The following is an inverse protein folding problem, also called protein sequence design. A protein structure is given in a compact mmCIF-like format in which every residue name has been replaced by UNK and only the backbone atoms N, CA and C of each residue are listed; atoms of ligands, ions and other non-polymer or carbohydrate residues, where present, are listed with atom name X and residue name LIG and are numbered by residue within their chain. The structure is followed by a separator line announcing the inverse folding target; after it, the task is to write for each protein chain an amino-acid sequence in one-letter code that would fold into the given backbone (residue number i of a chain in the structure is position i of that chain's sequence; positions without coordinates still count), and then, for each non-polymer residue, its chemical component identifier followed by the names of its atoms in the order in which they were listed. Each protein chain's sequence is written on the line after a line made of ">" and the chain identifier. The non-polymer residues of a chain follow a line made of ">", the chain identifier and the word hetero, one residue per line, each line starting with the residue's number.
data_IF_268738028458
#
_entry.id   IF_268738028458
#
_cell.length_a   1.000
_cell.length_b   1.000
_cell.length_c   1.000
_cell.angle_alpha   90.00
_cell.angle_beta   90.00
_cell.angle_gamma   90.00
#
_symmetry.space_group_name_H-M   'P 1'
#
loop_
_entity.id
_entity.type
_entity.pdbx_description
1 polymer ?
#
# COMPACT_ATOMS: atom_id res chain seq x y z
N UNK A 1 -0.64 -21.68 8.25
CA UNK A 1 0.10 -20.44 8.63
C UNK A 1 -0.17 -20.08 7.21
N UNK A 2 -0.99 -19.04 6.78
CA UNK A 2 -0.89 -18.35 4.93
C UNK A 2 0.12 -17.37 5.50
N UNK A 3 1.02 -17.47 4.40
CA UNK A 3 2.12 -16.34 4.17
C UNK A 3 1.66 -15.75 3.15
N UNK A 4 2.33 -14.70 3.07
CA UNK A 4 1.99 -13.66 2.23
C UNK A 4 2.16 -13.31 0.98
N UNK A 5 1.82 -13.93 -0.53
CA UNK A 5 3.10 -14.30 -1.68
C UNK A 5 3.28 -13.01 -2.55
N UNK A 6 2.32 -11.66 -2.37
CA UNK A 6 2.67 -10.69 -2.78
C UNK A 6 3.33 -9.76 -1.28
N UNK A 7 4.33 -9.17 -1.40
CA UNK A 7 4.66 -7.80 -0.74
C UNK A 7 5.48 -7.13 -1.37
N UNK A 8 5.18 -5.47 -1.33
CA UNK A 8 5.71 -4.35 -1.40
C UNK A 8 6.34 -3.46 -0.47
N UNK A 9 7.35 -3.18 -0.41
CA UNK A 9 7.82 -1.51 0.21
C UNK A 9 8.37 -0.71 -0.16
N UNK A 10 7.96 0.43 -0.42
CA UNK A 10 7.74 1.66 -1.27
C UNK A 10 8.76 2.95 -0.15
N UNK A 11 9.60 3.27 -0.71
CA UNK A 11 9.78 4.43 0.06
C UNK A 11 9.47 5.66 -0.78
N UNK A 12 9.58 6.59 -0.61
CA UNK A 12 9.26 8.16 -0.88
C UNK A 12 9.69 8.84 -0.26
N UNK A 13 10.82 10.38 -0.88
CA UNK A 13 12.07 10.88 -0.78
C UNK A 13 12.22 12.09 -1.68
N UNK A 14 12.72 13.07 -1.20
CA UNK A 14 13.70 13.61 -2.10
C UNK A 14 15.21 13.48 -2.97
N UNK A 15 15.41 13.13 -2.75
CA UNK A 15 16.75 12.60 -2.87
C UNK A 15 16.56 11.12 -3.12
N UNK A 16 17.41 10.54 -4.44
CA UNK A 16 17.30 8.60 -5.27
C UNK A 16 18.54 7.66 -4.14
N UNK A 17 18.91 8.50 -3.54
CA UNK A 17 19.84 7.55 -2.65
C UNK A 17 20.35 7.93 -1.14
N UNK A 18 20.41 7.25 0.19
CA UNK A 18 20.94 8.03 1.60
C UNK A 18 19.92 8.95 2.06
N UNK A 19 18.64 8.54 2.00
CA UNK A 19 17.60 9.37 2.86
C UNK A 19 16.70 8.91 3.52
N UNK A 20 16.30 9.48 4.16
CA UNK A 20 14.97 8.65 5.43
C UNK A 20 13.84 9.11 4.29
N UNK A 21 12.60 7.90 4.85
CA UNK A 21 11.00 8.23 3.72
C UNK A 21 10.69 9.71 4.28
N UNK A 22 10.36 10.22 3.45
CA UNK A 22 9.56 10.99 3.92
C UNK A 22 8.17 10.09 4.04
N UNK A 23 7.63 10.01 3.28
CA UNK A 23 6.65 8.25 3.30
C UNK A 23 7.14 7.02 2.84
N UNK A 24 6.87 6.17 3.66
CA UNK A 24 7.05 4.53 3.68
C UNK A 24 5.84 3.82 3.43
N UNK A 25 5.64 2.95 2.63
CA UNK A 25 4.41 2.28 3.01
C UNK A 25 4.71 0.20 2.68
N UNK A 26 5.02 -0.59 3.50
CA UNK A 26 5.04 -1.33 3.75
C UNK A 26 3.37 -2.32 3.62
N UNK A 27 2.94 -3.05 2.47
CA UNK A 27 2.05 -4.26 2.63
C UNK A 27 2.90 -5.27 2.05
N UNK A 28 1.73 -6.38 2.43
CA UNK A 28 1.36 -8.05 2.55
C UNK A 28 0.17 -7.90 1.68
N UNK A 29 -0.13 -9.13 0.16
CA UNK A 29 -1.08 -9.12 -0.15
C UNK A 29 -1.64 -10.73 -0.34
N UNK A 30 -2.57 -11.34 -0.22
CA UNK A 30 -3.09 -12.86 -0.39
C UNK A 30 -4.07 -12.25 -1.69
N UNK A 31 -4.02 -13.07 -2.56
CA UNK A 31 -4.87 -12.44 -3.80
C UNK A 31 -5.27 -13.70 -4.15
N UNK A 32 -6.33 -14.11 -4.53
CA UNK A 32 -6.95 -15.20 -5.14
C UNK A 32 -8.01 -14.93 -6.03
N UNK A 33 -7.74 -15.15 -7.26
CA UNK A 33 -8.93 -15.08 -8.80
C UNK A 33 -9.34 -13.22 -8.73
N UNK A 34 -8.46 -12.54 -8.72
CA UNK A 34 -8.63 -11.37 -8.79
C UNK A 34 -9.53 -10.38 -7.77
N UNK A 35 -9.21 -11.61 -6.26
CA UNK A 35 -10.27 -10.94 -5.33
C UNK A 35 -9.04 -10.81 -4.37
N UNK A 36 -8.77 -9.99 -3.37
CA UNK A 36 -7.43 -9.76 -2.23
C UNK A 36 -8.54 -10.47 -0.94
N UNK A 37 -7.87 -11.25 -0.37
CA UNK A 37 -8.20 -12.46 0.19
C UNK A 37 -8.05 -11.74 1.96
N UNK A 38 -6.74 -11.61 1.96
CA UNK A 38 -5.90 -11.10 3.30
C UNK A 38 -4.95 -10.00 2.99
N UNK A 39 -4.94 -8.75 4.08
CA UNK A 39 -4.00 -7.71 3.68
C UNK A 39 -3.27 -7.39 5.20
N UNK A 40 -2.01 -6.96 4.87
CA UNK A 40 -1.41 -5.81 5.52
C UNK A 40 -0.58 -4.72 4.94
N UNK A 41 -0.88 -3.65 6.16
CA UNK A 41 -0.61 -2.21 5.40
C UNK A 41 0.35 -1.03 6.46
N UNK A 42 1.13 -0.69 6.07
CA UNK A 42 1.63 0.10 7.17
C UNK A 42 2.70 1.32 6.62
N UNK A 43 2.34 1.88 7.44
CA UNK A 43 3.29 3.52 7.31
C UNK A 43 4.33 4.08 7.53
N UNK A 44 5.26 4.43 7.21
CA UNK A 44 6.31 5.18 8.06
C UNK A 44 6.81 6.62 7.61
N UNK A 45 7.33 7.60 8.63
CA UNK A 45 7.59 8.39 8.33
C UNK A 45 6.49 9.39 8.34
N UNK A 46 5.03 9.11 8.79
CA UNK A 46 3.88 9.43 9.17
C UNK A 46 3.73 9.63 10.65
N UNK A 47 4.27 9.70 11.52
CA UNK A 47 4.47 9.08 13.02
C UNK A 47 5.57 8.74 13.56
N UNK A 48 5.52 9.23 14.65
CA UNK A 48 6.47 8.75 16.15
C UNK A 48 7.28 7.30 15.79
N UNK A 49 5.52 6.56 15.36
CA UNK A 49 5.68 5.42 15.40
C UNK A 49 5.14 4.72 13.72
N UNK A 50 6.04 3.35 13.70
CA UNK A 50 4.95 2.70 12.42
C UNK A 50 3.41 2.82 12.35
N UNK A 51 2.77 2.94 11.45
CA UNK A 51 1.74 3.40 11.76
C UNK A 51 0.71 1.97 10.99
N UNK A 52 0.69 1.24 11.74
CA UNK A 52 -0.48 0.07 10.99
C UNK A 52 -1.71 0.46 10.67
N UNK A 53 -2.79 0.65 9.56
CA UNK A 53 -3.36 1.05 9.18
C UNK A 53 -4.83 -0.42 8.86
N UNK A 54 -5.12 -0.68 9.96
CA UNK A 54 -6.62 -2.33 10.21
C UNK A 54 -7.85 -1.52 9.37
N UNK A 55 -8.00 -0.40 9.29
CA UNK A 55 -8.65 0.11 8.30
C UNK A 55 -8.76 0.31 7.01
N UNK A 56 -7.51 0.25 6.60
CA UNK A 56 -7.15 0.01 5.02
C UNK A 56 -7.17 -1.45 5.11
N UNK A 57 -6.73 -2.32 6.02
CA UNK A 57 -6.37 -3.72 5.62
C UNK A 57 -7.98 -4.00 5.70
N UNK A 58 -9.02 -3.81 6.28
CA UNK A 58 -10.38 -3.88 6.05
C UNK A 58 -11.27 -3.61 4.79
N UNK A 59 -10.86 -2.27 4.50
CA UNK A 59 -11.08 -1.89 3.18
C UNK A 59 -10.58 -2.89 2.11
N UNK A 60 -9.69 -3.18 2.24
CA UNK A 60 -8.73 -4.20 1.18
C UNK A 60 -9.75 -5.55 0.84
N UNK A 61 -9.73 -6.28 2.30
CA UNK A 61 -9.94 -8.00 2.15
C UNK A 61 -11.66 -7.72 1.53
N UNK A 62 -11.59 -8.64 0.99
CA UNK A 62 -12.75 -9.55 -0.08
C UNK A 62 -12.92 -8.42 -1.21
N UNK A 63 -12.29 -7.71 -1.22
CA UNK A 63 -12.50 -6.65 -2.57
C UNK A 63 -11.88 -6.96 -3.91
N UNK A 64 -11.99 -6.74 -4.89
CA UNK A 64 -11.06 -6.69 -6.30
C UNK A 64 -10.32 -5.99 -6.44
N UNK A 65 -8.87 -6.28 -7.06
CA UNK A 65 -7.47 -5.85 -6.89
C UNK A 65 -7.54 -4.85 -8.16
N UNK A 66 -8.32 -3.68 -8.03
CA UNK A 66 -8.18 -2.43 -8.53
C UNK A 66 -8.37 -1.46 -8.60
N UNK A 67 -7.76 -0.15 -9.15
CA UNK A 67 -7.62 1.43 -8.52
C UNK A 67 -8.49 2.22 -7.95
N UNK A 68 -9.93 1.73 -8.02
CA UNK A 68 -10.93 2.18 -7.38
C UNK A 68 -11.19 1.55 -5.33
N UNK A 69 -10.94 0.53 -5.46
CA UNK A 69 -10.48 -0.07 -4.35
C UNK A 69 -9.21 0.25 -3.69
N UNK A 70 -8.58 0.85 -4.41
CA UNK A 70 -6.99 1.10 -3.66
C UNK A 70 -7.37 2.64 -3.46
N UNK A 71 -8.17 3.30 -4.05
CA UNK A 71 -8.26 4.66 -3.75
C UNK A 71 -9.03 5.04 -2.61
N UNK A 72 -10.22 3.54 -2.41
CA UNK A 72 -11.15 4.02 -1.04
C UNK A 72 -9.94 3.27 0.15
N UNK A 73 -9.23 2.68 0.16
CA UNK A 73 -8.10 1.90 0.83
C UNK A 73 -7.13 3.03 1.59
N UNK A 74 -6.85 3.94 0.38
CA UNK A 74 -6.20 5.18 0.78
C UNK A 74 -6.53 6.25 1.49
N UNK A 75 -7.81 6.37 1.43
CA UNK A 75 -8.70 7.53 1.87
C UNK A 75 -9.23 7.20 3.31
N UNK A 76 -9.48 5.95 3.28
CA UNK A 76 -10.09 5.26 4.65
C UNK A 76 -8.68 5.22 5.66
N UNK A 77 -7.32 5.32 5.37
CA UNK A 77 -6.40 5.02 6.27
C UNK A 77 -5.79 6.41 6.58
N UNK A 78 -6.15 7.18 5.95
CA UNK A 78 -5.76 8.75 6.45
C UNK A 78 -7.16 9.45 7.10
N UNK A 79 -8.54 8.95 7.16
CA UNK A 79 -9.40 9.70 7.12
C UNK A 79 -9.12 10.56 8.64
N UNK A 80 -8.54 9.74 9.67
CA UNK A 80 -8.49 9.91 10.86
C UNK A 80 -6.77 10.94 11.24
N UNK A 81 -6.04 11.43 9.97
CA UNK A 81 -5.09 11.87 9.76
C UNK A 81 -4.96 13.61 10.42
N UNK A 82 -4.10 13.70 11.79
CA UNK A 82 -4.52 15.16 11.64
C UNK A 82 -2.87 16.18 11.58
N UNK A 83 -2.63 16.39 10.64
CA UNK A 83 -1.54 17.41 10.41
C UNK A 83 -1.12 18.29 10.92
N UNK A 84 0.43 18.60 11.40
CA UNK A 84 0.69 19.94 11.62
C UNK A 84 0.89 21.01 10.49
N UNK A 85 1.43 21.83 10.85
CA UNK A 85 1.45 22.97 10.23
C UNK A 85 2.69 22.86 8.99
N UNK A 86 3.43 22.09 9.23
CA UNK A 86 4.72 22.09 8.50
C UNK A 86 4.63 20.48 7.27
N UNK A 87 3.76 19.52 7.48
CA UNK A 87 3.55 18.49 7.21
C UNK A 87 2.29 18.02 6.75
N UNK A 88 1.09 19.18 6.22
CA UNK A 88 0.10 18.51 5.88
C UNK A 88 0.21 17.89 4.16
N UNK A 89 1.20 18.21 3.73
CA UNK A 89 1.40 17.53 2.07
C UNK A 89 1.63 16.05 2.21
N UNK A 90 2.22 15.35 3.54
CA UNK A 90 2.38 13.81 3.93
C UNK A 90 1.35 13.47 3.80
N UNK A 91 -0.23 14.06 4.04
CA UNK A 91 -1.43 13.42 3.82
C UNK A 91 -1.37 12.66 2.42
N UNK A 92 -1.63 13.39 1.15
CA UNK A 92 -1.86 13.34 0.20
C UNK A 92 -0.23 12.83 -0.45
N UNK A 93 0.39 12.40 0.04
CA UNK A 93 2.18 11.85 -0.35
C UNK A 93 1.75 10.64 0.02
N UNK A 94 1.03 10.49 1.08
CA UNK A 94 0.44 8.58 1.89
C UNK A 94 -0.15 8.23 0.99
N UNK A 95 -1.34 9.13 0.72
CA UNK A 95 -2.58 8.60 0.04
C UNK A 95 -2.07 8.03 -1.50
N UNK A 96 -1.31 8.39 -1.90
CA UNK A 96 -0.92 8.17 -3.58
C UNK A 96 0.27 7.41 -3.41
N UNK A 97 1.01 7.33 -2.30
CA UNK A 97 1.97 6.05 -2.03
C UNK A 97 1.63 5.05 -1.93
N UNK A 98 0.01 4.92 -1.02
CA UNK A 98 -0.88 3.61 -1.32
C UNK A 98 -0.94 2.90 -1.74
N UNK A 99 -1.79 3.99 -3.12
CA UNK A 99 -2.06 3.65 -3.96
C UNK A 99 -0.83 3.18 -5.32
N UNK A 100 0.01 3.78 -5.34
CA UNK A 100 0.93 3.43 -6.15
C UNK A 100 1.91 1.58 -5.97
N UNK A 101 1.82 1.71 -3.88
CA UNK A 101 2.33 0.51 -3.55
C UNK A 101 1.87 -0.66 -4.18
N UNK A 102 0.24 -0.06 -4.28
CA UNK A 102 -0.99 -1.70 -4.73
C UNK A 102 -1.05 -1.77 -5.90
N UNK A 103 -0.95 -0.82 -6.60
CA UNK A 103 -0.59 -0.54 -8.33
C UNK A 103 0.05 -1.46 -8.51
N UNK A 104 1.53 -1.35 -8.15
CA UNK A 104 3.01 -2.17 -8.26
C UNK A 104 3.04 -3.55 -8.12
N UNK A 105 1.81 -4.00 -6.83
CA UNK A 105 1.66 -5.49 -7.04
C UNK A 105 1.06 -5.97 -7.67
N UNK A 106 -0.16 -5.13 -8.26
CA UNK A 106 -0.96 -5.97 -9.33
C UNK A 106 -0.73 -5.62 -10.65
N UNK A 107 0.76 -5.00 -11.04
CA UNK A 107 1.62 -4.69 -12.38
C UNK A 107 2.01 -6.67 -12.29
N UNK A 108 3.20 -6.58 -11.46
CA UNK A 108 3.75 -7.86 -11.26
C UNK A 108 2.92 -9.38 -10.45
N UNK A 109 1.82 -9.07 -9.74
CA UNK A 109 0.75 -10.18 -10.21
C UNK A 109 0.63 -10.61 -11.98
N UNK A 110 0.01 -9.81 -12.49
CA UNK A 110 -0.27 -9.90 -13.88
C UNK A 110 1.07 -10.28 -14.50
N UNK A 111 1.59 -9.50 -14.46
CA UNK A 111 3.34 -10.25 -15.26
C UNK A 111 3.46 -11.90 -15.12
N UNK A 112 3.29 -12.12 -13.54
CA UNK A 112 3.59 -13.29 -13.06
C UNK A 112 2.17 -14.70 -13.67
N UNK A 113 1.15 -14.39 -13.46
CA UNK A 113 0.24 -14.74 -14.20
C UNK A 113 0.38 -15.19 -15.86
N UNK A 114 1.06 -14.00 -16.59
CA UNK A 114 1.33 -14.77 -17.75
C UNK A 114 1.91 -15.43 -18.30
N UNK A 115 3.37 -15.52 -17.59
CA UNK A 115 4.75 -16.48 -17.33
C UNK A 115 4.23 -17.75 -17.28
N UNK A 116 2.96 -18.04 -16.17
CA UNK A 116 2.47 -19.47 -16.07
C UNK A 116 1.59 -19.99 -17.32
N UNK A 117 1.11 -19.03 -17.84
CA UNK A 117 0.35 -19.73 -19.44
C UNK A 117 0.96 -19.79 -20.64
N UNK A 118 2.42 -19.25 -20.91
CA UNK A 118 3.28 -19.77 -21.93
C UNK A 118 4.30 -21.33 -21.55
N UNK A 119 4.45 -21.59 -20.46
CA UNK A 119 4.63 -23.00 -20.10
C UNK A 119 3.77 -23.93 -19.96
#
# INVERSE_FOLDING_TARGET
>A
FSWFSNSHYLKVRDRANYEFALVSVALALEVEQNIIKSARLALGGVGTKPWRSQEAETALQGKPINEATFSTAAEVALAQAKPQQHNQFKIELAKRSIIRALSTVLLRSQEAGKKKKQE
#
